data_IF_442355257290
#
_entry.id   IF_442355257290
#
_cell.length_a   1.000
_cell.length_b   1.000
_cell.length_c   1.000
_cell.angle_alpha   90.00
_cell.angle_beta   90.00
_cell.angle_gamma   90.00
#
_symmetry.space_group_name_H-M   'P 1'
#
loop_
_entity.id
_entity.type
_entity.pdbx_description
1 polymer ?
#
# COMPACT_ATOMS: atom_id res chain seq x y z
N UNK A 1 -1.94 16.33 2.20
CA UNK A 1 -3.66 15.90 2.71
C UNK A 1 -3.41 15.82 4.18
N UNK A 2 -4.01 16.23 5.36
CA UNK A 2 -4.27 15.81 6.31
C UNK A 2 -4.91 14.19 6.70
N UNK A 3 -5.78 14.25 6.13
CA UNK A 3 -6.78 12.95 5.91
C UNK A 3 -5.73 11.44 6.08
N UNK A 4 -4.89 11.42 5.11
CA UNK A 4 -3.81 10.48 4.77
C UNK A 4 -2.32 10.32 5.79
N UNK A 5 -2.36 11.55 6.37
CA UNK A 5 -1.20 11.41 7.75
C UNK A 5 -2.16 11.01 8.71
N UNK A 6 -3.42 11.43 8.82
CA UNK A 6 -4.08 11.12 9.97
C UNK A 6 -4.26 9.26 10.35
N UNK A 7 -4.47 8.94 9.35
CA UNK A 7 -5.01 7.17 9.43
C UNK A 7 -3.34 6.49 9.62
N UNK A 8 -2.09 7.24 8.80
CA UNK A 8 -0.67 6.57 8.94
C UNK A 8 -0.92 6.82 10.32
N UNK A 9 -0.72 7.63 11.37
CA UNK A 9 -0.49 7.69 12.33
C UNK A 9 -1.51 7.06 13.70
N UNK A 10 -2.49 6.49 13.17
CA UNK A 10 -3.93 6.11 14.00
C UNK A 10 -3.26 4.38 13.79
N UNK A 11 -2.69 3.90 13.03
CA UNK A 11 -2.24 2.89 12.60
C UNK A 11 -3.54 1.74 12.28
N UNK A 12 -4.37 2.52 11.77
CA UNK A 12 -5.94 1.30 11.07
C UNK A 12 -5.30 0.87 10.00
N UNK A 13 -6.50 -0.11 9.23
CA UNK A 13 -5.94 -1.05 8.35
C UNK A 13 -5.56 -0.14 7.11
N UNK A 14 -6.30 0.88 6.71
CA UNK A 14 -5.96 1.89 5.68
C UNK A 14 -4.76 2.75 5.63
N UNK A 15 -4.33 3.24 7.07
CA UNK A 15 -3.07 3.73 7.31
C UNK A 15 -1.57 3.01 7.17
N UNK A 16 -2.11 1.16 7.19
CA UNK A 16 -0.66 0.47 7.40
C UNK A 16 -1.07 0.27 5.74
N UNK A 17 -1.99 0.44 5.16
CA UNK A 17 -1.70 -0.01 3.74
C UNK A 17 -1.44 1.24 2.62
N UNK A 18 -1.49 2.31 3.25
CA UNK A 18 -1.03 3.59 2.84
C UNK A 18 0.55 3.55 3.12
N UNK A 19 1.22 3.23 4.47
CA UNK A 19 2.60 2.90 4.62
C UNK A 19 2.99 2.38 3.72
N UNK A 20 2.40 0.65 3.65
CA UNK A 20 3.24 -0.14 2.65
C UNK A 20 2.65 -0.03 1.19
N UNK A 21 2.97 0.79 0.51
CA UNK A 21 2.23 1.16 -0.72
C UNK A 21 0.98 0.16 -1.86
N UNK A 22 0.36 -0.36 -0.71
CA UNK A 22 -0.41 -1.08 -1.04
C UNK A 22 -1.81 -0.75 -1.24
N UNK A 23 -2.75 -1.38 -2.34
CA UNK A 23 -4.47 -1.05 -2.49
C UNK A 23 -5.09 -1.30 -1.14
N UNK A 24 -5.46 -0.40 -1.14
CA UNK A 24 -6.57 0.08 0.25
C UNK A 24 -8.12 -0.65 -0.01
N UNK A 25 -8.93 -0.75 -1.61
CA UNK A 25 -10.31 -1.04 -0.93
C UNK A 25 -10.38 -2.86 -1.19
N UNK A 26 -9.60 -3.45 -0.41
CA UNK A 26 -9.76 -4.89 -0.26
C UNK A 26 -9.37 -5.62 -1.90
N UNK A 27 -8.85 -5.21 -2.50
CA UNK A 27 -7.76 -5.88 -4.21
C UNK A 27 -6.97 -6.31 -3.95
N UNK A 28 -6.60 -7.72 -4.81
CA UNK A 28 -6.00 -8.89 -5.22
C UNK A 28 -4.68 -7.95 -4.61
N UNK A 29 -3.55 -8.62 -3.96
CA UNK A 29 -2.15 -8.08 -4.26
C UNK A 29 -0.95 -9.65 -4.28
N UNK A 30 -1.21 -10.67 -4.57
CA UNK A 30 -0.56 -11.55 -4.65
C UNK A 30 -0.15 -11.23 -6.75
N UNK A 31 -0.95 -11.23 -7.41
CA UNK A 31 -0.49 -10.97 -8.69
C UNK A 31 -0.60 -9.27 -8.97
N UNK A 32 -1.41 -8.73 -8.89
CA UNK A 32 -1.55 -7.27 -9.57
C UNK A 32 -1.31 -6.36 -8.58
N UNK A 33 -1.61 -5.18 -9.14
CA UNK A 33 -1.87 -3.54 -7.98
C UNK A 33 -0.28 -2.92 -8.41
N UNK A 34 0.58 -3.15 -9.56
CA UNK A 34 1.52 -2.61 -10.01
C UNK A 34 1.62 -1.04 -9.53
N UNK A 35 0.14 -0.02 -9.60
CA UNK A 35 0.08 1.23 -9.30
C UNK A 35 0.34 1.90 -8.48
N UNK A 36 0.29 0.76 -7.11
CA UNK A 36 0.06 1.16 -5.98
C UNK A 36 1.66 0.45 -5.50
N UNK A 37 1.85 -1.03 -5.88
CA UNK A 37 3.39 -1.35 -5.87
C UNK A 37 4.83 -0.75 -6.41
N UNK A 38 4.25 0.12 -7.48
CA UNK A 38 5.64 0.47 -8.09
C UNK A 38 6.09 -0.53 -9.22
N UNK A 39 7.23 -0.47 -9.89
CA UNK A 39 7.25 -1.46 -11.35
C UNK A 39 8.09 -2.74 -10.37
N UNK A 40 7.90 -3.33 -11.31
CA UNK A 40 8.60 -4.81 -11.47
C UNK A 40 9.74 -4.89 -10.23
N UNK A 41 9.77 -5.03 -8.94
CA UNK A 41 11.34 -5.33 -8.22
C UNK A 41 11.94 -6.83 -8.08
N UNK A 42 12.48 -7.59 -9.66
CA UNK A 42 13.00 -8.68 -9.41
C UNK A 42 14.31 -8.80 -8.11
N UNK A 43 13.84 -10.19 -7.84
CA UNK A 43 14.44 -11.05 -6.55
C UNK A 43 15.97 -10.99 -6.97
N UNK A 44 16.70 -10.29 -6.93
CA UNK A 44 18.55 -10.28 -7.46
C UNK A 44 18.67 -11.37 -6.18
N UNK A 45 19.37 -12.90 -6.99
CA UNK A 45 19.67 -14.08 -6.23
C UNK A 45 21.08 -13.59 -5.58
#
# INVERSE_FOLDING_TARGET
SMSIKRLMDLGCFRGIRHRRSLPLRGQRTKTNARTRKGPRKPIKK
#
